data_IF_530080230646
#
_entry.id   IF_530080230646
#
_cell.length_a   1.000
_cell.length_b   1.000
_cell.length_c   1.000
_cell.angle_alpha   90.00
_cell.angle_beta   90.00
_cell.angle_gamma   90.00
#
_symmetry.space_group_name_H-M   'P 1'
#
loop_
_entity.id
_entity.type
_entity.pdbx_description
1 polymer ?
#
# COMPACT_ATOMS: atom_id res chain seq x y z
N UNK A 1 4.69 -43.59 7.80
CA UNK A 1 3.49 -43.13 6.72
C UNK A 1 3.70 -41.32 7.17
N UNK A 2 2.74 -41.06 5.63
CA UNK A 2 2.66 -39.59 5.94
C UNK A 2 3.00 -38.48 7.17
N UNK A 3 1.83 -38.91 8.03
CA UNK A 3 1.34 -37.88 9.17
C UNK A 3 2.33 -38.33 10.53
N UNK A 4 3.55 -39.09 10.65
CA UNK A 4 4.24 -39.23 11.40
C UNK A 4 5.36 -38.28 10.99
N UNK A 5 5.58 -38.36 9.88
CA UNK A 5 6.67 -37.44 9.31
C UNK A 5 6.41 -36.11 9.85
N UNK A 6 5.32 -35.38 9.29
CA UNK A 6 4.46 -34.25 9.57
C UNK A 6 4.10 -33.99 11.06
N UNK A 7 3.99 -34.49 11.53
CA UNK A 7 4.02 -34.55 13.03
C UNK A 7 5.65 -34.44 13.82
N UNK A 8 6.63 -35.33 13.52
CA UNK A 8 7.55 -35.24 14.03
C UNK A 8 8.05 -33.85 13.10
N UNK A 9 8.25 -33.41 12.07
CA UNK A 9 9.02 -31.67 11.75
C UNK A 9 8.47 -30.92 12.19
N UNK A 10 6.71 -31.13 12.90
CA UNK A 10 6.14 -29.96 13.48
C UNK A 10 6.26 -29.63 14.88
N UNK A 11 6.90 -31.37 15.26
CA UNK A 11 7.35 -31.13 17.12
C UNK A 11 9.35 -30.68 17.12
N UNK A 12 9.41 -30.25 16.27
CA UNK A 12 11.19 -29.23 15.72
C UNK A 12 10.81 -28.19 16.04
N UNK A 13 11.06 -27.77 17.31
CA UNK A 13 10.99 -26.66 17.41
C UNK A 13 11.78 -25.58 16.78
N UNK A 14 12.91 -25.67 16.46
CA UNK A 14 14.32 -24.71 15.61
C UNK A 14 12.98 -25.29 14.57
N UNK A 15 12.47 -25.59 13.90
CA UNK A 15 11.83 -25.74 12.02
C UNK A 15 10.36 -24.88 12.41
N UNK A 16 9.72 -24.81 13.63
CA UNK A 16 8.63 -24.46 13.59
C UNK A 16 8.71 -22.85 13.58
N UNK A 17 9.89 -22.16 14.43
CA UNK A 17 9.66 -21.06 15.04
C UNK A 17 10.38 -20.65 13.57
N UNK A 18 11.72 -20.78 12.77
CA UNK A 18 11.71 -20.62 11.94
C UNK A 18 10.56 -20.33 10.44
N UNK A 19 10.07 -21.09 10.53
CA UNK A 19 8.44 -21.59 9.78
C UNK A 19 8.01 -20.39 9.57
N UNK A 20 6.97 -19.91 11.33
CA UNK A 20 6.54 -19.04 11.71
C UNK A 20 6.97 -17.91 11.71
N UNK A 21 8.16 -17.63 11.95
CA UNK A 21 8.63 -16.38 11.04
C UNK A 21 8.86 -16.15 9.41
N UNK A 22 9.10 -17.39 9.03
CA UNK A 22 9.07 -16.74 7.53
C UNK A 22 7.28 -16.20 6.77
N UNK A 23 6.45 -17.20 7.59
CA UNK A 23 4.92 -16.61 7.90
C UNK A 23 4.49 -15.27 7.89
N UNK A 24 5.33 -14.83 8.83
CA UNK A 24 5.19 -13.33 9.34
C UNK A 24 5.55 -12.57 8.30
N UNK A 25 6.88 -12.51 7.76
CA UNK A 25 7.60 -11.95 6.93
C UNK A 25 6.84 -12.14 5.47
N UNK A 26 6.61 -13.11 5.09
CA UNK A 26 5.53 -13.81 4.17
C UNK A 26 3.60 -12.50 3.91
N UNK A 27 3.23 -12.66 5.12
CA UNK A 27 2.43 -12.18 5.60
C UNK A 27 2.60 -10.68 4.74
N UNK A 28 3.59 -9.98 5.58
CA UNK A 28 3.80 -8.54 5.58
C UNK A 28 3.63 -8.47 4.12
N UNK A 29 4.75 -9.04 3.50
CA UNK A 29 5.02 -9.01 1.80
C UNK A 29 3.90 -9.10 0.91
N UNK A 30 2.96 -10.13 1.31
CA UNK A 30 1.69 -9.63 0.85
C UNK A 30 0.91 -8.89 0.77
N UNK A 31 0.73 -8.39 2.35
CA UNK A 31 -0.10 -6.99 2.14
C UNK A 31 0.52 -5.58 1.58
N UNK A 32 1.83 -5.77 1.63
CA UNK A 32 2.83 -4.52 0.58
C UNK A 32 2.40 -5.09 -0.71
N UNK A 33 2.12 -5.90 -1.42
CA UNK A 33 2.55 -5.97 -2.72
C UNK A 33 0.91 -5.76 -3.40
N UNK A 34 0.02 -6.21 -2.23
CA UNK A 34 -1.78 -5.80 -2.35
C UNK A 34 -1.76 -4.86 -2.55
N UNK A 35 -1.73 -3.52 -1.49
CA UNK A 35 -2.23 -2.37 -1.29
C UNK A 35 -0.99 -1.41 -1.07
N UNK A 36 0.17 -1.24 -1.55
CA UNK A 36 1.34 -0.41 -1.79
C UNK A 36 1.08 0.53 -2.53
N UNK A 37 0.58 -0.06 -3.99
CA UNK A 37 0.07 0.73 -5.26
C UNK A 37 -0.86 1.46 -4.78
N UNK A 38 -2.02 1.15 -4.11
CA UNK A 38 -3.08 1.91 -3.75
C UNK A 38 -2.45 3.06 -2.14
N UNK A 39 -1.61 2.47 -1.83
CA UNK A 39 -1.13 3.13 -0.79
C UNK A 39 -0.24 4.51 -1.46
N UNK A 40 0.43 4.45 -2.45
CA UNK A 40 1.42 5.11 -3.39
C UNK A 40 0.33 6.52 -4.05
N UNK A 41 -0.84 5.61 -4.44
CA UNK A 41 -1.80 6.50 -5.59
C UNK A 41 -2.68 7.01 -4.59
N UNK A 42 -2.55 7.44 -3.07
CA UNK A 42 -3.70 8.09 -2.46
C UNK A 42 -2.59 9.07 -1.46
N UNK A 43 -1.24 8.71 -1.33
CA UNK A 43 -0.72 9.23 -0.44
C UNK A 43 0.27 10.29 -1.75
N UNK A 44 0.76 9.72 -2.86
CA UNK A 44 1.11 11.12 -3.37
C UNK A 44 0.53 11.05 -4.69
N UNK A 45 -0.85 10.80 -4.78
CA UNK A 45 -1.31 11.44 -5.62
C UNK A 45 -0.71 10.54 -7.34
N UNK A 46 -0.34 9.51 -7.39
CA UNK A 46 0.19 9.04 -8.15
C UNK A 46 -0.20 8.26 -9.23
N UNK A 47 -0.45 8.13 -10.53
CA UNK A 47 -1.14 6.57 -11.15
C UNK A 47 -1.20 5.77 -10.63
N UNK A 48 -2.17 4.65 -11.22
CA UNK A 48 -2.07 3.66 -10.66
C UNK A 48 -0.76 2.67 -11.59
N UNK A 49 -1.11 3.19 -12.56
CA UNK A 49 0.53 2.54 -13.68
C UNK A 49 1.55 2.90 -12.66
N UNK A 50 1.90 4.23 -12.66
CA UNK A 50 3.53 4.31 -12.32
C UNK A 50 3.87 3.44 -10.75
N UNK A 51 2.52 3.56 -9.85
CA UNK A 51 3.15 3.22 -8.45
C UNK A 51 2.96 1.62 -8.68
N UNK A 52 2.18 1.10 -9.36
CA UNK A 52 2.92 -0.45 -9.97
C UNK A 52 4.26 -0.66 -10.33
N UNK A 53 4.36 0.10 -11.61
CA UNK A 53 5.96 -0.26 -12.05
C UNK A 53 6.97 0.24 -11.27
N UNK A 54 6.81 1.38 -9.84
CA UNK A 54 7.92 1.81 -9.78
C UNK A 54 8.03 0.33 -8.54
N UNK A 55 6.94 -0.14 -7.86
CA UNK A 55 7.15 -1.44 -6.82
C UNK A 55 7.69 -2.58 -7.90
N UNK A 56 7.29 -2.34 -8.96
CA UNK A 56 7.75 -3.90 -9.70
C UNK A 56 9.85 -3.43 -9.93
N UNK A 57 10.13 -2.18 -10.40
CA UNK A 57 11.03 -1.92 -11.14
C UNK A 57 12.34 -1.45 -9.86
N UNK A 58 11.72 -1.26 -9.17
CA UNK A 58 12.07 -0.96 -7.41
C UNK A 58 12.55 -1.91 -6.86
N UNK A 59 11.43 -2.68 -5.90
CA UNK A 59 11.29 -3.34 -5.06
C UNK A 59 11.76 -4.49 -5.27
N UNK A 60 11.04 -5.07 -6.40
CA UNK A 60 11.94 -6.66 -6.77
C UNK A 60 12.86 -6.43 -7.34
N UNK A 61 14.00 -6.17 -7.88
CA UNK A 61 15.15 -6.05 -8.21
C UNK A 61 16.16 -5.79 -6.53
N UNK A 62 15.27 -5.26 -5.86
CA UNK A 62 15.96 -5.05 -4.78
C UNK A 62 16.30 -6.29 -3.87
N UNK A 63 14.70 -7.24 -3.82
CA UNK A 63 14.69 -8.12 -3.28
C UNK A 63 15.59 -8.89 -3.76
N UNK A 64 15.89 -9.24 -5.00
CA UNK A 64 16.93 -10.20 -5.26
C UNK A 64 18.26 -9.68 -4.94
N UNK A 65 18.70 -8.41 -4.88
CA UNK A 65 19.87 -7.98 -4.25
C UNK A 65 20.14 -8.81 -3.00
N UNK A 66 18.98 -8.55 -2.01
CA UNK A 66 18.83 -8.73 -0.62
C UNK A 66 19.07 -10.38 -0.63
N UNK A 67 18.69 -11.29 -1.40
CA UNK A 67 18.68 -12.75 -1.35
C UNK A 67 20.17 -12.68 -2.06
N UNK A 68 20.39 -12.62 -2.64
CA UNK A 68 22.00 -12.88 -3.58
C UNK A 68 23.05 -12.75 -1.54
N UNK A 69 23.11 -10.99 -1.14
CA UNK A 69 23.84 -10.26 -0.74
C UNK A 69 23.74 -11.33 0.51
N UNK A 70 22.67 -12.43 0.97
CA UNK A 70 22.14 -12.87 2.20
C UNK A 70 22.83 -14.05 1.98
N UNK A 71 23.16 -14.94 0.64
CA UNK A 71 23.56 -15.84 0.27
C UNK A 71 24.99 -15.81 0.14
N UNK A 72 25.62 -14.64 -0.27
CA UNK A 72 27.39 -14.45 -0.57
C UNK A 72 27.91 -14.36 1.09
N UNK A 73 26.98 -13.86 1.95
CA UNK A 73 27.44 -13.66 3.11
C UNK A 73 27.60 -15.26 3.95
N UNK A 74 26.43 -15.87 3.85
CA UNK A 74 26.62 -17.29 4.53
C UNK A 74 27.88 -18.12 3.71
N UNK A 75 28.01 -18.16 2.83
CA UNK A 75 29.09 -18.59 1.71
C UNK A 75 30.46 -18.15 2.34
N UNK A 76 30.72 -16.90 2.50
CA UNK A 76 31.85 -16.15 2.97
C UNK A 76 32.39 -16.32 4.61
N UNK A 77 31.23 -16.73 5.11
CA UNK A 77 31.94 -16.54 6.55
C UNK A 77 31.48 -17.72 6.82
N UNK A 78 31.27 -18.61 6.31
CA UNK A 78 31.28 -20.27 6.48
C UNK A 78 30.01 -20.16 7.97
N UNK A 79 28.92 -19.73 8.30
CA UNK A 79 28.30 -19.23 9.28
C UNK A 79 27.78 -20.67 9.92
N UNK A 80 27.61 -20.50 11.29
CA UNK A 80 27.29 -21.41 12.28
C UNK A 80 25.79 -21.62 12.07
N UNK A 81 25.20 -22.42 12.90
CA UNK A 81 23.60 -22.45 12.63
C UNK A 81 23.32 -20.93 13.78
N UNK A 82 24.54 -21.42 15.02
CA UNK A 82 24.13 -19.69 16.29
C UNK A 82 24.24 -18.52 15.20
N UNK A 83 25.67 -18.25 14.19
CA UNK A 83 25.52 -17.21 13.29
C UNK A 83 23.98 -17.28 12.50
N UNK A 84 23.49 -17.95 12.16
CA UNK A 84 22.72 -18.08 11.02
C UNK A 84 20.96 -17.73 11.87
N UNK A 85 21.42 -17.95 12.69
CA UNK A 85 20.03 -17.15 13.22
C UNK A 85 19.93 -15.95 13.99
N UNK A 86 21.12 -15.79 14.60
CA UNK A 86 21.91 -14.49 14.85
C UNK A 86 21.95 -13.04 13.78
N UNK A 87 21.75 -13.64 12.44
CA UNK A 87 21.90 -13.00 11.27
C UNK A 87 20.20 -12.71 11.03
N UNK A 88 19.38 -13.67 11.25
CA UNK A 88 17.68 -13.54 10.79
C UNK A 88 17.49 -12.47 12.27
N UNK A 89 17.93 -12.61 13.24
CA UNK A 89 17.41 -11.83 14.28
C UNK A 89 17.69 -10.12 13.87
N UNK A 90 19.00 -10.41 13.95
CA UNK A 90 19.60 -8.84 13.57
C UNK A 90 19.17 -8.27 12.22
N UNK A 91 18.80 -8.70 11.06
CA UNK A 91 17.95 -8.38 9.90
C UNK A 91 16.65 -8.09 9.86
N UNK A 92 15.92 -9.28 10.78
CA UNK A 92 14.28 -8.48 11.30
C UNK A 92 14.40 -7.34 12.48
N UNK A 93 15.39 -7.08 13.05
CA UNK A 93 15.58 -5.61 13.65
C UNK A 93 15.90 -4.15 12.75
N UNK A 94 16.85 -4.45 12.24
CA UNK A 94 17.69 -3.64 11.24
C UNK A 94 16.35 -3.75 9.87
N UNK A 95 15.15 -4.67 9.64
CA UNK A 95 13.92 -4.18 8.89
C UNK A 95 12.82 -3.16 9.28
N UNK A 96 12.78 -3.86 10.62
CA UNK A 96 11.65 -3.06 12.05
C UNK A 96 12.29 -1.47 11.68
N UNK A 97 13.54 -1.33 11.82
CA UNK A 97 13.97 0.60 12.05
C UNK A 97 13.80 1.09 10.95
N UNK A 98 14.34 0.21 9.90
CA UNK A 98 14.55 1.09 8.97
C UNK A 98 12.97 1.15 8.16
N UNK A 99 12.01 0.49 8.55
CA UNK A 99 10.40 0.44 8.08
C UNK A 99 9.85 1.58 8.90
N UNK A 100 10.25 1.76 10.16
CA UNK A 100 9.76 2.98 11.36
C UNK A 100 9.39 4.46 10.64
N UNK A 101 10.56 4.63 10.21
CA UNK A 101 10.57 6.31 9.56
C UNK A 101 9.27 5.99 8.13
N UNK A 102 8.99 4.76 7.76
CA UNK A 102 7.63 5.16 6.73
C UNK A 102 6.98 5.59 7.43
N UNK A 103 6.57 4.89 9.13
CA UNK A 103 5.41 5.83 8.96
C UNK A 103 5.33 6.96 9.54
N UNK A 104 5.69 8.38 9.43
CA UNK A 104 6.06 9.19 9.50
C UNK A 104 6.30 9.69 8.01
N UNK A 105 6.32 9.08 7.24
CA UNK A 105 6.58 9.82 5.54
C UNK A 105 5.02 9.65 5.22
N UNK A 106 4.66 10.64 5.09
CA UNK A 106 2.60 10.64 4.53
C UNK A 106 2.50 12.09 4.79
N UNK A 107 1.32 12.25 3.21
CA UNK A 107 0.72 13.35 3.21
C UNK A 107 -0.18 13.88 4.22
N UNK A 108 -0.61 14.95 3.91
CA UNK A 108 -1.50 15.38 4.59
C UNK A 108 -3.45 14.76 4.08
N UNK A 109 -4.67 14.41 4.51
CA UNK A 109 -5.67 13.83 4.04
C UNK A 109 -6.34 15.42 2.99
N UNK A 110 -6.45 14.93 1.58
CA UNK A 110 -6.99 15.84 0.45
C UNK A 110 -7.76 16.57 0.61
N UNK A 111 -7.92 18.28 0.74
CA UNK A 111 -9.34 18.65 0.89
C UNK A 111 -10.06 18.66 0.01
N UNK A 112 -11.29 17.56 0.15
CA UNK A 112 -12.28 17.40 -0.72
C UNK A 112 -13.67 18.37 -0.43
N UNK A 113 -14.01 18.79 -0.77
CA UNK A 113 -15.72 19.41 -0.53
C UNK A 113 -16.52 18.66 -0.35
N UNK A 114 -17.39 18.83 0.94
CA UNK A 114 -18.56 17.70 1.17
C UNK A 114 -18.26 16.90 1.92
N UNK A 115 -16.94 16.46 2.29
CA UNK A 115 -16.21 14.92 2.64
C UNK A 115 -15.15 15.27 3.70
N UNK A 116 -14.40 15.96 3.37
CA UNK A 116 -12.81 16.40 4.57
C UNK A 116 -13.02 18.14 4.55
N UNK A 117 -13.35 18.80 3.87
CA UNK A 117 -13.81 20.13 4.07
C UNK A 117 -15.00 20.61 3.77
N UNK A 118 -15.53 21.20 4.98
CA UNK A 118 -16.75 21.72 5.17
C UNK A 118 -16.19 23.51 5.37
N UNK A 119 -16.75 24.40 4.30
CA UNK A 119 -16.34 25.66 4.75
C UNK A 119 -16.54 26.46 6.30
N UNK A 120 -15.67 26.77 6.70
CA UNK A 120 -16.74 27.51 8.71
C UNK A 120 -17.57 28.47 8.75
N UNK A 121 -18.08 28.60 7.30
CA UNK A 121 -19.22 29.47 7.30
C UNK A 121 -20.49 28.81 7.08
N UNK A 122 -20.62 27.65 7.88
CA UNK A 122 -22.14 27.61 8.42
C UNK A 122 -22.93 26.59 7.31
N UNK A 123 -22.16 25.69 6.41
CA UNK A 123 -22.91 24.89 5.29
C UNK A 123 -22.63 23.48 6.02
N UNK A 124 -22.91 22.83 7.07
CA UNK A 124 -22.82 22.03 6.95
C UNK A 124 -24.25 20.72 6.50
N UNK A 125 -24.33 19.98 5.08
CA UNK A 125 -25.10 19.02 5.12
C UNK A 125 -26.18 19.69 4.10
N UNK A 126 -26.48 21.09 3.30
CA UNK A 126 -27.17 21.19 2.52
C UNK A 126 -26.04 20.90 1.19
N UNK A 127 -26.95 20.17 -0.36
CA UNK A 127 -26.44 20.43 -1.48
C UNK A 127 -25.92 22.07 -1.31
N UNK A 128 -24.49 22.12 -1.41
CA UNK A 128 -23.69 23.20 -1.82
C UNK A 128 -25.10 24.31 -2.99
N UNK A 129 -25.61 25.49 -1.92
CA UNK A 129 -26.46 26.41 -3.07
C UNK A 129 -26.18 26.94 -4.38
N UNK A 130 -24.56 26.86 -4.23
CA UNK A 130 -23.95 27.46 -6.14
C UNK A 130 -24.23 25.98 -6.61
N UNK A 131 -24.21 25.07 -6.78
CA UNK A 131 -24.48 24.02 -7.46
C UNK A 131 -26.01 23.80 -7.14
N UNK A 132 -27.22 24.32 -6.52
CA UNK A 132 -28.47 23.80 -6.65
C UNK A 132 -29.59 24.07 -8.33
N UNK A 133 -28.67 24.80 -8.65
CA UNK A 133 -29.29 24.93 -10.31
C UNK A 133 -28.85 23.84 -10.98
N UNK A 134 -28.05 22.98 -10.67
CA UNK A 134 -27.65 21.53 -11.19
C UNK A 134 -27.71 20.39 -10.54
N UNK A 135 -28.80 19.92 -11.22
CA UNK A 135 -29.46 18.44 -10.79
C UNK A 135 -28.94 17.28 -11.12
N UNK A 136 -27.76 17.01 -10.36
CA UNK A 136 -26.17 16.44 -10.31
C UNK A 136 -26.50 15.29 -9.97
N UNK A 137 -26.43 14.21 -10.59
CA UNK A 137 -26.48 13.20 -10.35
C UNK A 137 -25.60 12.09 -9.49
N UNK A 138 -26.79 11.70 -8.64
CA UNK A 138 -25.60 11.22 -7.40
C UNK A 138 -24.68 10.16 -7.41
N UNK A 139 -24.26 9.66 -8.45
CA UNK A 139 -23.37 8.73 -8.61
C UNK A 139 -22.51 9.38 -9.49
N UNK A 140 -22.44 10.80 -10.25
CA UNK A 140 -21.19 11.18 -10.96
C UNK A 140 -20.09 11.73 -10.51
N UNK A 141 -18.96 10.66 -10.39
CA UNK A 141 -17.69 11.13 -10.37
C UNK A 141 -16.60 11.50 -11.20
N UNK A 142 -16.01 12.09 -11.33
CA UNK A 142 -15.19 13.10 -12.17
C UNK A 142 -14.22 14.05 -11.37
N UNK A 143 -13.57 13.55 -10.59
CA UNK A 143 -12.71 14.72 -9.75
C UNK A 143 -12.14 15.49 -10.70
N UNK A 144 -12.20 16.95 -10.13
CA UNK A 144 -11.43 18.55 -10.79
C UNK A 144 -10.88 19.01 -9.41
N UNK A 145 -9.48 19.32 -9.88
CA UNK A 145 -9.44 20.36 -9.24
C UNK A 145 -9.56 22.02 -9.22
N UNK A 146 -10.22 22.94 -7.93
CA UNK A 146 -10.47 24.21 -8.10
C UNK A 146 -9.06 25.19 -8.05
N UNK A 147 -9.51 26.05 -8.50
CA UNK A 147 -8.44 27.40 -8.74
C UNK A 147 -8.45 27.67 -6.92
N UNK A 148 -9.12 27.14 -5.98
CA UNK A 148 -8.69 27.03 -4.59
C UNK A 148 -7.97 26.16 -4.24
N UNK A 149 -8.06 25.40 -4.55
CA UNK A 149 -6.94 24.29 -4.46
C UNK A 149 -7.36 23.30 -3.48
N UNK A 150 -9.03 23.82 -4.03
CA UNK A 150 -10.09 21.89 -3.21
C UNK A 150 -10.57 21.43 -4.54
N UNK A 151 -10.73 19.67 -3.63
CA UNK A 151 -11.17 18.93 -4.81
C UNK A 151 -12.72 18.49 -4.86
N UNK A 152 -13.23 19.03 -5.55
CA UNK A 152 -14.85 18.57 -5.93
C UNK A 152 -14.63 16.82 -6.82
N UNK A 153 -15.68 16.33 -5.85
CA UNK A 153 -16.38 14.90 -6.93
C UNK A 153 -16.77 15.36 -8.21
N UNK A 154 -17.06 16.10 -9.09
CA UNK A 154 -17.28 16.01 -10.09
C UNK A 154 -17.57 17.91 -10.31
N UNK A 155 -17.55 17.79 -12.14
CA UNK A 155 -17.42 19.29 -12.64
C UNK A 155 -18.82 20.00 -11.92
N UNK A 156 -20.15 19.47 -12.12
CA UNK A 156 -21.42 19.39 -11.71
C UNK A 156 -21.46 20.07 -9.95
N UNK A 157 -20.83 18.95 -9.43
CA UNK A 157 -21.17 19.21 -7.93
C UNK A 157 -19.90 20.89 -6.91
N UNK A 158 -19.10 21.48 -8.28
CA UNK A 158 -18.24 22.92 -8.14
C UNK A 158 -19.42 23.36 -8.90
N UNK A 159 -20.32 23.22 -9.40
CA UNK A 159 -21.08 24.33 -10.16
C UNK A 159 -20.61 24.78 -11.75
N UNK A 160 -20.26 24.03 -12.38
CA UNK A 160 -19.27 24.70 -13.63
C UNK A 160 -19.98 24.31 -14.73
N UNK A 161 -20.57 25.59 -15.44
CA UNK A 161 -21.06 26.02 -16.64
C UNK A 161 -20.37 25.74 -18.19
N UNK A 162 -19.50 25.67 -18.33
CA UNK A 162 -18.38 25.90 -18.94
C UNK A 162 -17.29 24.76 -19.10
N UNK A 163 -17.07 24.28 -20.54
CA UNK A 163 -15.68 23.47 -20.42
C UNK A 163 -14.83 23.50 -21.77
N UNK A 164 -13.72 24.08 -21.75
CA UNK A 164 -12.80 24.13 -22.70
C UNK A 164 -12.15 22.86 -23.14
N UNK A 165 -11.95 22.62 -24.25
CA UNK A 165 -11.60 21.62 -24.91
C UNK A 165 -10.29 21.71 -26.10
N UNK A 166 -9.37 20.87 -25.43
CA UNK A 166 -8.36 21.41 -26.50
C UNK A 166 -8.23 20.64 -27.51
N UNK A 167 -7.26 20.83 -28.52
CA UNK A 167 -6.83 20.25 -30.31
C UNK A 167 -7.01 19.11 -30.35
N UNK A 168 -6.66 18.19 -28.99
CA UNK A 168 -6.41 16.64 -28.86
C UNK A 168 -7.92 16.55 -28.36
N UNK A 169 -8.98 17.22 -28.52
CA UNK A 169 -10.26 16.13 -27.74
C UNK A 169 -9.98 16.44 -26.10
N UNK A 170 -9.01 16.49 -25.58
CA UNK A 170 -8.68 16.65 -24.43
C UNK A 170 -9.01 17.48 -23.12
N UNK A 171 -10.05 17.62 -22.07
CA UNK A 171 -10.31 18.93 -21.41
C UNK A 171 -9.05 19.61 -20.89
N UNK A 172 -9.44 20.63 -20.90
CA UNK A 172 -8.26 21.52 -20.81
C UNK A 172 -8.39 22.08 -19.02
N UNK A 173 -10.29 22.80 -19.24
CA UNK A 173 -10.15 23.10 -18.22
C UNK A 173 -12.00 23.66 -17.60
N UNK A 174 -12.61 23.33 -16.65
CA UNK A 174 -13.63 23.55 -16.43
C UNK A 174 -13.96 25.43 -16.09
N UNK A 175 -14.65 26.37 -16.55
CA UNK A 175 -15.03 27.48 -16.33
C UNK A 175 -16.79 27.95 -15.52
N UNK A 176 -16.71 29.25 -14.95
CA UNK A 176 -18.14 29.47 -14.59
C UNK A 176 -17.97 28.73 -13.74
N UNK A 177 -17.27 27.84 -12.54
CA UNK A 177 -17.89 27.06 -11.40
C UNK A 177 -18.25 27.97 -10.29
N UNK A 178 -19.38 27.82 -9.70
CA UNK A 178 -20.13 29.05 -9.46
C UNK A 178 -19.73 28.88 -7.52
N UNK A 179 -19.45 27.18 -7.22
CA UNK A 179 -19.00 26.94 -6.16
C UNK A 179 -17.21 27.28 -5.73
N UNK A 180 -16.52 28.06 -6.73
CA UNK A 180 -14.92 28.22 -6.56
C UNK A 180 -15.06 29.74 -6.41
N UNK A 181 -14.88 30.13 -5.15
CA UNK A 181 -14.70 31.53 -4.93
C UNK A 181 -13.27 31.82 -5.87
N UNK A 182 -13.30 33.08 -6.42
CA UNK A 182 -12.38 34.36 -7.21
C UNK A 182 -12.94 33.73 -8.85
N UNK A 183 -12.06 33.25 -9.24
CA UNK A 183 -11.97 33.16 -11.23
C UNK A 183 -12.85 31.78 -11.60
N UNK A 184 -13.31 31.28 -10.82
CA UNK A 184 -14.16 30.04 -11.02
C UNK A 184 -13.71 28.88 -12.24
N UNK A 185 -12.55 29.09 -12.03
CA UNK A 185 -11.87 27.64 -12.64
C UNK A 185 -11.68 26.64 -12.26
N UNK A 186 -11.63 25.45 -12.68
CA UNK A 186 -11.42 24.43 -12.15
C UNK A 186 -10.20 23.25 -13.21
N UNK A 187 -9.10 22.19 -12.82
CA UNK A 187 -8.84 21.86 -13.67
C UNK A 187 -9.13 20.01 -13.52
N UNK A 188 -9.15 19.34 -14.62
CA UNK A 188 -9.47 17.89 -14.62
C UNK A 188 -8.21 17.66 -13.83
N UNK A 189 -8.96 16.21 -12.85
CA UNK A 189 -8.03 15.68 -12.18
C UNK A 189 -8.24 16.04 -10.70
N UNK A 190 -7.51 14.89 -10.05
CA UNK A 190 -7.03 15.60 -8.71
C UNK A 190 -6.11 16.49 -8.17
N UNK A 191 -6.36 17.38 -7.15
CA UNK A 191 -5.48 18.57 -7.00
C UNK A 191 -4.08 18.19 -6.58
N UNK A 192 -4.23 17.05 -6.18
CA UNK A 192 -2.92 16.09 -6.07
C UNK A 192 -2.40 16.59 -4.69
N UNK A 193 -0.95 15.93 -3.98
CA UNK A 193 -0.75 16.23 -2.67
C UNK A 193 0.62 16.95 -2.58
N UNK A 194 0.40 18.25 -2.03
CA UNK A 194 1.97 19.25 -1.89
C UNK A 194 2.98 18.58 -1.37
N UNK A 195 3.01 17.39 -1.06
CA UNK A 195 4.59 16.39 -0.81
C UNK A 195 5.28 15.32 -1.69
N UNK A 196 5.04 15.94 -2.66
CA UNK A 196 6.19 15.16 -3.79
C UNK A 196 7.45 14.80 -3.33
N UNK A 197 8.21 16.10 -2.59
CA UNK A 197 9.45 15.42 -1.89
C UNK A 197 9.81 14.54 -0.70
N UNK A 198 8.06 14.06 -0.60
CA UNK A 198 8.76 12.96 0.25
C UNK A 198 8.44 11.37 -0.69
N UNK A 199 8.32 11.54 -1.60
CA UNK A 199 8.00 10.20 -2.25
C UNK A 199 9.32 9.41 -2.57
N UNK A 200 10.31 10.36 -3.09
CA UNK A 200 11.35 9.58 -3.32
C UNK A 200 12.33 8.93 -1.97
N UNK A 201 12.46 9.75 -0.93
CA UNK A 201 12.79 9.18 0.16
C UNK A 201 11.81 7.85 0.57
N UNK A 202 10.53 8.15 0.83
CA UNK A 202 9.50 6.78 1.04
C UNK A 202 9.91 5.79 0.07
N UNK A 203 10.12 5.69 -1.28
CA UNK A 203 10.66 4.49 -2.17
C UNK A 203 11.95 4.04 -1.55
N UNK A 204 12.79 4.73 -1.39
CA UNK A 204 14.22 4.39 -1.07
C UNK A 204 14.29 4.10 -0.02
N UNK A 205 14.26 4.18 1.37
CA UNK A 205 13.48 3.81 2.92
C UNK A 205 12.24 1.99 2.23
N UNK A 206 11.70 2.08 1.74
CA UNK A 206 10.96 0.91 1.29
C UNK A 206 11.72 -0.19 1.08
N UNK A 207 12.47 0.29 -0.12
CA UNK A 207 13.54 -0.82 -0.99
C UNK A 207 14.78 -0.94 0.12
N UNK A 208 15.11 -0.60 1.08
CA UNK A 208 16.48 -0.83 1.45
C UNK A 208 15.66 -1.52 2.73
N UNK A 209 14.62 -0.87 3.20
CA UNK A 209 14.02 -2.02 3.95
C UNK A 209 13.90 -3.45 3.63
N UNK A 210 12.78 -3.41 1.98
CA UNK A 210 12.76 -4.57 1.52
C UNK A 210 14.33 -5.52 1.11
N UNK A 211 15.07 -5.01 0.91
CA UNK A 211 16.99 -5.96 0.97
C UNK A 211 16.97 -6.25 2.19
N UNK A 212 16.95 -5.47 3.86
CA UNK A 212 17.22 -6.30 4.97
C UNK A 212 16.06 -6.82 4.98
N UNK A 213 15.12 -7.14 4.73
CA UNK A 213 14.24 -8.30 5.00
C UNK A 213 14.37 -9.71 4.13
N UNK A 214 15.12 -9.46 2.78
CA UNK A 214 15.13 -10.62 1.71
C UNK A 214 16.76 -11.26 2.01
N UNK A 215 17.40 -10.27 2.65
CA UNK A 215 18.89 -10.83 3.03
C UNK A 215 18.49 -11.72 4.30
N UNK A 216 17.80 -11.80 4.90
CA UNK A 216 17.07 -12.82 6.05
C UNK A 216 16.86 -13.56 5.64
N UNK A 217 16.40 -13.64 4.22
CA UNK A 217 15.20 -15.00 3.77
C UNK A 217 16.27 -16.26 3.62
N UNK A 218 17.31 -16.10 3.01
CA UNK A 218 18.47 -16.98 2.82
C UNK A 218 19.18 -17.65 4.34
N UNK A 219 19.41 -16.87 5.16
CA UNK A 219 20.06 -17.76 6.46
C UNK A 219 19.12 -18.18 6.68
N UNK A 220 17.76 -18.13 6.86
CA UNK A 220 16.23 -18.33 7.66
C UNK A 220 15.86 -20.43 6.41
N UNK A 221 16.42 -19.88 5.22
CA UNK A 221 15.93 -21.22 4.75
C UNK A 221 17.22 -22.09 4.72
N UNK A 222 18.48 -21.88 4.91
CA UNK A 222 19.09 -22.65 5.13
C UNK A 222 19.30 -23.21 6.72
N UNK A 223 18.60 -22.40 7.62
CA UNK A 223 18.67 -23.06 9.09
C UNK A 223 17.30 -24.16 8.50
N UNK A 224 16.48 -24.51 7.97
CA UNK A 224 15.70 -25.38 7.73
C UNK A 224 15.88 -26.72 6.99
N UNK A 225 17.03 -26.38 6.16
CA UNK A 225 17.61 -27.40 5.81
C UNK A 225 19.03 -27.66 6.39
N UNK A 226 19.37 -27.25 7.44
CA UNK A 226 20.70 -28.15 7.92
C UNK A 226 20.21 -28.71 9.66
N UNK A 227 18.36 -28.12 9.66
CA UNK A 227 18.02 -28.75 10.83
C UNK A 227 17.01 -30.06 10.91
N UNK A 228 16.92 -30.61 9.69
CA UNK A 228 15.89 -31.50 9.22
C UNK A 228 17.01 -32.84 8.73
N UNK A 229 16.67 -33.81 8.91
CA UNK A 229 17.31 -34.85 8.24
C UNK A 229 17.26 -35.04 6.70
N UNK A 230 18.01 -35.47 5.69
CA UNK A 230 18.41 -35.61 5.32
C UNK A 230 17.52 -35.82 3.67
N UNK A 231 16.71 -37.32 4.33
CA UNK A 231 15.40 -37.95 3.75
C UNK A 231 14.44 -37.10 3.73
N UNK A 232 13.81 -35.91 4.65
CA UNK A 232 12.33 -35.13 4.85
C UNK A 232 12.80 -33.67 4.41
N UNK A 233 14.22 -33.50 3.72
CA UNK A 233 14.37 -31.91 3.45
C UNK A 233 13.24 -31.54 2.69
N UNK A 234 12.53 -31.96 1.26
CA UNK A 234 12.03 -31.73 0.41
C UNK A 234 10.25 -31.81 1.00
N UNK A 235 9.69 -32.58 1.99
CA UNK A 235 9.12 -32.59 2.22
C UNK A 235 8.37 -31.90 3.33
N UNK A 236 9.72 -31.31 4.21
CA UNK A 236 9.79 -30.23 5.06
C UNK A 236 9.41 -28.85 4.36
N UNK A 237 10.19 -28.71 3.12
CA UNK A 237 10.24 -27.22 2.64
C UNK A 237 8.92 -27.27 1.87
N UNK A 238 8.26 -28.28 0.92
CA UNK A 238 6.15 -28.20 0.70
C UNK A 238 5.71 -27.77 2.10
N UNK A 239 5.77 -28.60 2.97
CA UNK A 239 4.84 -28.05 4.84
C UNK A 239 5.55 -26.16 4.42
N UNK A 240 6.49 -25.83 4.68
CA UNK A 240 6.94 -24.50 4.86
C UNK A 240 5.93 -23.66 3.83
N UNK A 241 6.66 -23.99 2.44
CA UNK A 241 5.47 -23.51 1.36
C UNK A 241 3.94 -23.94 1.61
N UNK A 242 3.54 -24.67 1.88
CA UNK A 242 1.88 -24.74 1.73
C UNK A 242 1.43 -23.79 3.02
N UNK A 243 2.35 -23.68 4.16
CA UNK A 243 1.74 -22.90 5.22
C UNK A 243 2.08 -21.48 5.15
N UNK A 244 3.11 -20.90 4.52
CA UNK A 244 3.34 -19.59 3.75
C UNK A 244 2.16 -19.34 2.97
N UNK A 245 1.33 -20.28 2.15
CA UNK A 245 0.42 -20.09 1.48
C UNK A 245 -0.92 -20.17 1.89
N UNK A 246 -0.99 -20.39 2.90
CA UNK A 246 -2.34 -20.75 3.59
C UNK A 246 -2.22 -19.58 4.40
N UNK A 247 -1.34 -19.30 5.37
CA UNK A 247 -1.45 -18.75 6.96
C UNK A 247 -1.16 -17.30 6.30
N UNK A 248 -0.17 -16.89 5.06
CA UNK A 248 0.37 -15.57 5.13
C UNK A 248 -0.86 -14.81 3.45
N UNK A 249 -0.76 -15.60 2.76
CA UNK A 249 -0.98 -14.86 1.56
C UNK A 249 -2.60 -14.96 0.99
N UNK A 250 -3.49 -15.91 1.70
CA UNK A 250 -4.58 -16.32 1.53
C UNK A 250 -5.26 -15.19 2.91
N UNK A 251 -4.75 -15.49 4.13
CA UNK A 251 -5.27 -14.21 4.85
C UNK A 251 -4.86 -12.71 4.73
N UNK A 252 -3.41 -12.35 4.61
CA UNK A 252 -3.00 -11.21 4.67
C UNK A 252 -3.96 -10.23 3.85
N UNK A 253 -4.17 -10.19 2.36
CA UNK A 253 -4.71 -9.31 1.49
C UNK A 253 -6.30 -8.95 2.42
N UNK A 254 -6.81 -10.07 2.65
CA UNK A 254 -7.72 -9.72 3.18
C UNK A 254 -7.66 -9.25 4.97
N UNK A 255 -7.42 -9.76 5.48
CA UNK A 255 -6.91 -8.85 7.02
C UNK A 255 -6.22 -7.59 6.46
N UNK A 256 -5.81 -7.04 5.48
CA UNK A 256 -5.02 -5.74 5.35
C UNK A 256 -6.04 -4.86 4.88
N UNK A 257 -7.30 -5.25 3.72
CA UNK A 257 -7.62 -4.81 3.10
C UNK A 257 -8.84 -4.50 3.81
N UNK A 258 -8.87 -5.02 5.28
CA UNK A 258 -10.17 -5.01 6.19
C UNK A 258 -9.79 -3.71 6.99
N UNK A 259 -8.42 -3.52 7.63
CA UNK A 259 -7.69 -2.79 8.33
C UNK A 259 -7.90 -1.50 7.33
N UNK A 260 -7.15 -1.47 5.92
CA UNK A 260 -7.79 -0.08 4.89
C UNK A 260 -8.67 0.15 4.85
N UNK A 261 -10.26 -0.96 4.48
CA UNK A 261 -11.49 0.13 4.58
C UNK A 261 -12.06 1.06 6.09
N UNK A 262 -11.56 0.39 7.42
CA UNK A 262 -11.73 1.18 8.05
C UNK A 262 -10.96 2.94 8.02
N UNK A 263 -10.48 3.19 7.10
CA UNK A 263 -9.69 4.03 6.91
C UNK A 263 -10.52 5.30 5.71
N UNK A 264 -11.81 4.47 5.53
CA UNK A 264 -12.75 4.50 4.12
C UNK A 264 -13.55 5.91 4.75
N UNK A 265 -13.28 6.93 3.98
CA UNK A 265 -14.13 8.36 4.37
C UNK A 265 -15.64 8.25 3.04
N UNK A 266 -15.30 7.82 2.03
CA UNK A 266 -16.17 7.85 1.23
C UNK A 266 -16.01 6.83 0.35
N UNK A 267 -18.18 5.91 0.59
CA UNK A 267 -17.61 4.66 -0.21
C UNK A 267 -18.96 4.93 -1.31
N UNK A 268 -17.99 4.13 -2.38
CA UNK A 268 -19.09 4.00 -3.52
C UNK A 268 -19.69 2.86 -3.59
N UNK A 269 -21.33 3.54 -3.86
CA UNK A 269 -22.20 2.60 -3.89
C UNK A 269 -22.87 2.26 -5.14
N UNK A 270 -23.00 1.35 -5.12
CA UNK A 270 -23.56 0.18 -6.46
C UNK A 270 -24.49 -0.50 -6.32
N UNK A 271 -25.67 -0.30 -6.70
CA UNK A 271 -27.42 -0.82 -6.21
C UNK A 271 -27.28 -1.22 -5.22
N UNK A 272 -27.56 0.30 -4.13
CA UNK A 272 -27.45 0.17 -2.91
C UNK A 272 -26.35 -0.75 -1.98
N UNK A 273 -25.03 -1.05 -2.76
CA UNK A 273 -24.09 -2.49 -1.50
C UNK A 273 -23.43 -1.00 -1.91
N UNK A 274 -22.28 -1.17 -0.60
CA UNK A 274 -20.85 -0.61 -0.73
C UNK A 274 -19.68 -1.33 -1.37
N UNK A 275 -19.70 -0.59 -2.82
CA UNK A 275 -18.54 -1.35 -3.42
C UNK A 275 -16.97 -0.66 -3.04
N UNK A 276 -15.95 -0.02 -3.85
CA UNK A 276 -14.89 0.67 -3.43
C UNK A 276 -15.01 1.60 -2.65
N UNK A 277 -13.71 2.22 -1.94
CA UNK A 277 -13.76 3.34 -0.99
C UNK A 277 -12.92 4.42 -2.62
N UNK A 278 -13.98 5.60 -2.19
CA UNK A 278 -13.36 6.48 -3.41
C UNK A 278 -12.12 7.57 -2.95
N UNK A 279 -12.52 7.77 -1.41
CA UNK A 279 -11.29 8.51 -0.75
C UNK A 279 -11.18 8.06 0.71
N UNK A 280 -9.67 8.02 1.29
CA UNK A 280 -9.22 7.55 2.02
C UNK A 280 -8.73 8.46 3.36
N UNK A 281 -8.40 8.34 4.72
CA UNK A 281 -8.03 9.61 5.66
C UNK A 281 -6.62 9.22 5.82
N UNK A 282 -5.36 9.88 4.87
CA UNK A 282 -4.71 9.63 5.00
C UNK A 282 -3.96 9.61 6.47
N UNK A 283 -4.08 10.37 7.00
CA UNK A 283 -3.62 9.87 8.20
C UNK A 283 -3.63 8.94 9.10
N UNK A 284 -5.09 8.17 8.80
CA UNK A 284 -5.19 6.50 9.67
C UNK A 284 -4.96 5.62 9.07
N UNK A 285 -4.65 6.40 7.89
CA UNK A 285 -4.32 5.27 6.19
C UNK A 285 -2.96 4.92 6.66
N UNK A 286 -1.89 5.95 7.10
CA UNK A 286 -0.25 5.53 7.81
C UNK A 286 0.01 5.06 8.79
N UNK A 287 -1.47 4.49 9.45
CA UNK A 287 -1.08 3.61 10.72
C UNK A 287 -1.50 2.31 10.68
N UNK A 288 -2.46 2.05 9.85
CA UNK A 288 -3.03 0.74 9.31
C UNK A 288 -1.86 0.10 8.90
#
# INVERSE_FOLDING_TARGET
GFPVVLLRNLRHPVYLLVVLAQVNISAMVAGLATFMGKFLERQFSLTASLANMIIGAVNIPGAMVGIVVGGAILKRFQMSLRQCSALCVLGMLLCLLGAFPLLFLGCPTQKVAGVTYWDSSGFGHHDLECNAQCHCPEKGFNPICGSNGVEYTSPCSAGCRNVNIGTNSSVLNYTECSCIPGPGLARPGTCGTGCSHLFVPFVVLSCLAGILASTSHTPSFMLILRSIQPEDKSFAVGIQFMLLRVLAWMPGPVLYGSAIDTTCILWERRCDRRAACRYYDNTLFRHR
#
